data_IF_176585727629
#
_entry.id   IF_176585727629
#
_cell.length_a   1.000
_cell.length_b   1.000
_cell.length_c   1.000
_cell.angle_alpha   90.00
_cell.angle_beta   90.00
_cell.angle_gamma   90.00
#
_symmetry.space_group_name_H-M   'P 1'
#
loop_
_entity.id
_entity.type
_entity.pdbx_description
1 polymer ?
#
# COMPACT_ATOMS: atom_id res chain seq x y z
N UNK A 1 -2.31 4.72 20.06
CA UNK A 1 -2.70 5.26 18.83
C UNK A 1 -2.66 4.90 17.38
N UNK A 2 -4.11 4.43 17.17
CA UNK A 2 -4.01 3.55 15.67
C UNK A 2 -3.78 4.50 14.66
N UNK A 3 -2.82 3.59 13.88
CA UNK A 3 -2.41 3.78 12.78
C UNK A 3 -3.34 3.51 11.73
N UNK A 4 -3.54 4.23 10.71
CA UNK A 4 -4.62 4.41 9.18
C UNK A 4 -3.44 4.24 8.40
N UNK A 5 -4.35 2.85 7.59
CA UNK A 5 -3.86 2.30 6.51
C UNK A 5 -4.92 3.28 5.10
N UNK A 6 -4.03 3.04 4.50
CA UNK A 6 -5.02 3.09 2.37
C UNK A 6 -4.74 2.04 2.24
N UNK A 7 -5.40 0.94 1.63
CA UNK A 7 -5.47 -0.26 1.18
C UNK A 7 -5.94 -0.14 -0.48
N UNK A 8 -5.18 -0.09 -1.45
CA UNK A 8 -5.67 -0.37 -3.34
C UNK A 8 -5.00 -1.16 -3.78
N UNK A 9 -6.24 -2.18 -3.95
CA UNK A 9 -6.04 -3.30 -4.49
C UNK A 9 -7.51 -3.46 -5.51
N UNK A 10 -7.18 -3.81 -7.09
CA UNK A 10 -8.64 -4.26 -7.86
C UNK A 10 -9.29 -5.53 -7.62
N UNK A 11 -8.52 -6.30 -6.60
CA UNK A 11 -9.25 -7.06 -6.28
C UNK A 11 -9.85 -6.89 -4.86
N UNK A 12 -11.79 -7.03 -4.78
CA UNK A 12 -12.19 -6.91 -3.50
C UNK A 12 -12.16 -7.71 -2.64
N UNK A 13 -11.59 -8.87 -2.89
CA UNK A 13 -11.53 -9.89 -1.83
C UNK A 13 -10.19 -9.64 -1.25
N UNK A 14 -8.95 -9.82 -1.59
CA UNK A 14 -7.70 -9.31 -1.12
C UNK A 14 -8.06 -8.20 -0.54
N UNK A 15 -9.08 -7.05 -0.80
CA UNK A 15 -8.85 -5.93 0.20
C UNK A 15 -9.65 -6.05 1.93
N UNK A 16 -10.48 -7.41 1.04
CA UNK A 16 -11.27 -7.09 2.38
C UNK A 16 -10.33 -8.45 3.52
N UNK A 17 -10.04 -9.10 2.98
CA UNK A 17 -8.95 -10.18 3.39
C UNK A 17 -7.88 -9.34 4.45
N UNK A 18 -7.46 -8.36 4.08
CA UNK A 18 -5.93 -7.75 4.50
C UNK A 18 -6.62 -6.44 5.50
N UNK A 19 -8.02 -6.13 5.38
CA UNK A 19 -8.33 -5.11 5.70
C UNK A 19 -9.02 -5.24 7.61
N UNK A 20 -9.51 -7.04 7.54
CA UNK A 20 -9.85 -7.97 8.43
C UNK A 20 -8.61 -7.99 9.56
N UNK A 21 -7.54 -8.51 8.88
CA UNK A 21 -6.78 -8.45 9.62
C UNK A 21 -6.02 -7.65 10.73
N UNK A 22 -5.93 -6.79 9.58
CA UNK A 22 -5.12 -4.95 10.37
C UNK A 22 -6.07 -4.60 11.27
N UNK A 23 -7.58 -4.36 10.70
CA UNK A 23 -8.86 -4.03 12.10
C UNK A 23 -8.14 -4.48 13.36
N UNK A 24 -8.11 -6.28 13.24
CA UNK A 24 -7.88 -7.05 14.23
C UNK A 24 -6.37 -6.61 15.07
N UNK A 25 -5.89 -6.26 14.53
CA UNK A 25 -4.23 -5.65 15.20
C UNK A 25 -4.56 -3.98 15.38
N UNK A 26 -5.69 -3.45 15.69
CA UNK A 26 -5.55 -2.20 16.19
C UNK A 26 -5.23 -1.33 14.72
N UNK A 27 -4.82 -1.68 13.29
CA UNK A 27 -5.39 -0.71 12.30
C UNK A 27 -6.79 -0.06 11.92
N UNK A 28 -6.82 1.07 11.59
CA UNK A 28 -8.07 1.79 10.85
C UNK A 28 -7.59 1.77 9.73
N UNK A 29 -8.32 0.81 8.82
CA UNK A 29 -8.17 0.69 7.41
C UNK A 29 -9.40 1.44 6.81
N UNK A 30 -8.84 1.57 5.65
CA UNK A 30 -9.92 2.28 4.11
C UNK A 30 -9.52 1.55 2.93
N UNK A 31 -9.97 1.03 2.10
CA UNK A 31 -10.03 0.43 1.23
C UNK A 31 -10.85 0.58 -0.04
N UNK A 32 -10.44 0.49 -1.21
CA UNK A 32 -10.26 1.09 -2.69
C UNK A 32 -9.96 -0.03 -3.35
N UNK A 33 -10.76 -0.32 -5.00
CA UNK A 33 -10.59 -0.86 -6.14
C UNK A 33 -9.99 -0.35 -6.91
N UNK A 34 -10.54 1.12 -7.01
CA UNK A 34 -10.17 2.07 -7.99
C UNK A 34 -8.93 3.17 -7.56
N UNK A 35 -7.97 3.07 -8.36
CA UNK A 35 -6.86 3.78 -7.85
C UNK A 35 -7.24 5.39 -7.77
N UNK A 36 -8.10 5.91 -8.87
CA UNK A 36 -8.56 7.27 -9.12
C UNK A 36 -9.29 7.42 -7.70
N UNK A 37 -10.36 6.69 -7.72
CA UNK A 37 -11.29 7.17 -6.40
C UNK A 37 -10.17 7.29 -5.18
N UNK A 38 -9.04 5.89 -4.95
CA UNK A 38 -8.38 6.50 -3.94
C UNK A 38 -7.04 7.53 -3.99
N UNK A 39 -6.73 7.99 -4.97
CA UNK A 39 -6.43 9.48 -4.96
C UNK A 39 -7.18 10.41 -4.72
N UNK A 40 -8.11 10.42 -4.77
CA UNK A 40 -9.38 11.36 -4.20
C UNK A 40 -9.41 11.59 -3.17
N UNK A 41 -9.56 10.16 -2.56
CA UNK A 41 -9.90 9.76 -1.07
C UNK A 41 -8.60 10.53 -0.78
N UNK A 42 -7.09 10.67 -0.97
CA UNK A 42 -5.89 10.60 -0.31
C UNK A 42 -6.00 12.37 -0.06
N UNK A 43 -6.25 13.05 -1.45
CA UNK A 43 -6.12 14.54 -1.79
C UNK A 43 -7.01 14.98 -0.34
N UNK A 44 -8.38 14.68 -0.10
CA UNK A 44 -9.19 15.06 0.65
C UNK A 44 -8.68 14.55 2.38
N UNK A 45 -8.30 13.71 2.32
CA UNK A 45 -7.56 13.33 3.88
C UNK A 45 -5.90 13.14 3.99
N UNK A 46 -5.69 14.51 3.01
CA UNK A 46 -4.15 14.40 3.06
C UNK A 46 -3.39 14.84 4.75
N UNK A 47 -2.48 13.73 4.99
CA UNK A 47 -1.62 13.93 6.31
C UNK A 47 -2.22 13.04 7.44
N UNK A 48 -3.70 12.04 6.83
CA UNK A 48 -4.20 11.15 8.11
C UNK A 48 -4.04 9.84 7.84
N UNK A 49 -3.45 9.30 6.68
CA UNK A 49 -2.48 8.32 6.61
C UNK A 49 -1.40 8.04 6.96
N UNK A 50 -1.00 7.19 7.44
CA UNK A 50 0.44 6.47 7.96
C UNK A 50 1.23 5.45 7.11
N UNK A 51 0.41 5.01 6.52
CA UNK A 51 0.82 3.82 5.25
C UNK A 51 -0.13 3.61 4.80
N UNK A 52 0.51 3.77 2.90
CA UNK A 52 -0.08 2.59 2.15
C UNK A 52 0.18 1.74 1.56
N UNK A 53 -0.82 1.10 1.33
CA UNK A 53 -0.66 -0.81 0.57
C UNK A 53 -1.53 -0.71 -0.67
N UNK A 54 -0.11 -1.11 -1.67
CA UNK A 54 -0.85 -0.69 -3.07
C UNK A 54 -0.45 -1.73 -3.91
N UNK A 55 -1.30 -2.25 -4.58
CA UNK A 55 -1.45 -3.23 -5.36
C UNK A 55 -0.58 -2.40 -6.62
N UNK A 56 0.59 -3.55 -7.40
CA UNK A 56 1.51 -3.22 -8.09
C UNK A 56 0.70 -3.17 -9.76
N UNK A 57 0.14 -4.00 -9.89
CA UNK A 57 -0.74 -4.88 -11.04
C UNK A 57 -2.14 -4.26 -11.11
N UNK A 58 -2.37 -3.28 -11.05
CA UNK A 58 -3.93 -2.16 -11.24
C UNK A 58 -4.32 -2.02 -12.97
N UNK A 59 -5.48 -2.00 -13.55
CA UNK A 59 -6.10 -1.16 -14.63
C UNK A 59 -5.83 -0.14 -14.55
N UNK A 60 -5.07 0.72 -15.72
CA UNK A 60 -5.45 1.98 -15.66
C UNK A 60 -4.22 2.88 -15.01
N UNK A 61 -4.21 2.96 -13.63
CA UNK A 61 -2.98 3.39 -13.37
C UNK A 61 -2.47 2.23 -12.59
N UNK A 62 -0.93 1.74 -12.10
CA UNK A 62 -0.10 0.46 -11.59
C UNK A 62 -0.48 1.82 -10.21
N UNK A 63 0.46 0.31 -9.01
CA UNK A 63 0.82 0.90 -7.83
C UNK A 63 1.42 1.79 -7.86
N UNK A 64 2.59 1.84 -8.85
CA UNK A 64 3.95 2.83 -8.78
C UNK A 64 3.68 4.27 -9.11
N UNK A 65 2.48 4.50 -10.47
CA UNK A 65 2.12 5.40 -10.37
C UNK A 65 1.11 6.37 -9.49
N UNK A 66 0.16 5.18 -9.14
CA UNK A 66 -0.55 6.18 -7.95
C UNK A 66 0.48 6.73 -7.03
N UNK A 67 1.41 5.85 -6.24
CA UNK A 67 2.41 6.20 -5.24
C UNK A 67 3.30 7.44 -5.67
N UNK A 68 3.47 7.18 -6.78
CA UNK A 68 4.22 8.87 -7.51
C UNK A 68 3.26 9.96 -7.19
N UNK A 69 1.48 9.62 -7.93
CA UNK A 69 0.59 11.12 -7.07
C UNK A 69 0.76 11.50 -5.99
N UNK A 70 0.51 10.80 -5.42
CA UNK A 70 0.04 11.03 -3.54
C UNK A 70 1.59 11.09 -2.98
N UNK A 71 2.80 11.10 -3.72
CA UNK A 71 3.67 11.57 -2.74
C UNK A 71 3.90 12.79 -2.93
N UNK A 72 3.65 13.22 -4.16
CA UNK A 72 3.43 14.74 -4.30
C UNK A 72 2.00 15.67 -3.72
N UNK A 73 1.36 15.01 -2.98
CA UNK A 73 0.39 15.30 -1.73
C UNK A 73 1.05 15.20 -0.62
N UNK A 74 1.63 14.39 -0.13
CA UNK A 74 2.33 14.07 1.51
C UNK A 74 3.68 13.15 1.02
N UNK A 75 4.47 14.02 1.35
CA UNK A 75 6.45 12.58 0.84
C UNK A 75 6.33 12.29 1.90
N UNK A 76 6.07 12.32 3.09
CA UNK A 76 6.31 11.50 4.54
C UNK A 76 5.67 10.27 4.74
N UNK A 77 4.46 10.01 3.71
CA UNK A 77 3.51 8.59 3.93
C UNK A 77 4.30 7.39 3.39
N UNK A 78 4.20 6.54 4.28
CA UNK A 78 5.05 5.03 4.02
C UNK A 78 4.33 4.61 3.25
N UNK A 79 4.97 3.36 2.56
CA UNK A 79 4.08 2.49 1.01
C UNK A 79 4.88 1.45 1.42
N UNK A 80 3.95 0.45 1.01
CA UNK A 80 4.12 -1.19 1.07
C UNK A 80 3.15 -1.40 -0.31
N UNK A 81 3.85 -2.13 -0.87
CA UNK A 81 3.40 -2.64 -2.30
C UNK A 81 3.21 -4.06 -2.88
N UNK A 82 2.32 -4.52 -2.97
CA UNK A 82 1.25 -5.98 -2.77
C UNK A 82 1.57 -6.33 -4.31
N UNK A 83 2.35 -7.40 -4.63
CA UNK A 83 1.95 -8.06 -5.81
C UNK A 83 1.56 -9.32 -5.71
N UNK A 84 1.22 -10.52 -6.76
CA UNK A 84 0.48 -11.79 -6.83
C UNK A 84 1.54 -12.71 -7.87
N UNK A 85 2.96 -11.85 -8.46
CA UNK A 85 3.72 -12.45 -9.06
C UNK A 85 4.41 -12.43 -8.76
N UNK A 86 5.86 -13.22 -8.98
CA UNK A 86 7.20 -12.99 -9.02
C UNK A 86 7.36 -11.63 -9.39
N UNK A 87 7.65 -10.88 -8.52
CA UNK A 87 8.63 -9.14 -8.52
C UNK A 87 9.72 -8.68 -9.46
N UNK A 88 8.75 -7.90 -10.04
CA UNK A 88 9.98 -7.50 -11.37
C UNK A 88 11.20 -6.41 -10.08
N UNK A 89 11.77 -6.84 -9.53
CA UNK A 89 13.04 -6.03 -9.02
C UNK A 89 13.38 -4.73 -10.33
N UNK A 90 13.83 -5.37 -11.25
CA UNK A 90 13.62 -4.09 -12.13
C UNK A 90 12.98 -3.17 -12.40
N UNK A 91 11.74 -3.17 -12.37
CA UNK A 91 10.77 -2.14 -12.75
C UNK A 91 10.61 -1.29 -11.13
N UNK A 92 10.70 -2.18 -10.24
CA UNK A 92 10.74 -1.64 -8.79
C UNK A 92 12.04 -0.69 -8.41
N UNK A 93 13.23 -1.11 -9.20
CA UNK A 93 14.10 -0.18 -8.82
C UNK A 93 14.48 1.00 -10.17
N UNK A 94 13.66 0.85 -11.13
CA UNK A 94 13.76 2.12 -12.47
C UNK A 94 12.75 2.96 -11.16
N UNK A 95 11.43 2.50 -11.15
CA UNK A 95 10.42 3.76 -10.55
C UNK A 95 10.54 4.13 -9.39
N UNK A 96 10.96 3.34 -8.55
CA UNK A 96 11.35 4.13 -7.53
C UNK A 96 12.71 4.19 -6.47
N UNK A 97 13.62 3.46 -7.22
CA UNK A 97 15.14 3.34 -6.83
C UNK A 97 15.86 4.83 -6.80
N UNK A 98 16.57 5.35 -6.11
CA UNK A 98 17.27 4.37 -4.56
C UNK A 98 16.06 4.86 -3.24
N UNK A 99 14.93 5.18 -3.88
CA UNK A 99 14.48 5.97 -2.33
C UNK A 99 13.52 4.91 -1.70
N UNK A 100 13.18 3.93 -2.11
CA UNK A 100 12.83 2.98 -0.78
C UNK A 100 13.40 1.35 -0.60
N UNK A 101 13.20 0.88 0.26
CA UNK A 101 13.99 -0.06 0.74
C UNK A 101 12.88 -0.85 0.16
N UNK A 102 13.39 -2.51 0.02
CA UNK A 102 13.14 -3.95 -0.81
C UNK A 102 11.95 -4.13 0.49
N UNK A 103 12.31 -4.13 1.26
CA UNK A 103 11.08 -4.49 2.61
C UNK A 103 9.94 -3.71 2.38
N UNK A 104 9.70 -2.81 1.39
CA UNK A 104 8.48 -2.18 0.93
C UNK A 104 7.89 -2.84 0.02
N UNK A 105 8.47 -4.08 -0.29
CA UNK A 105 7.36 -4.88 -1.54
C UNK A 105 7.21 -5.94 -0.41
N UNK A 106 5.92 -6.39 -1.00
CA UNK A 106 5.30 -7.80 -0.18
C UNK A 106 4.69 -8.53 -1.34
N UNK A 107 4.84 -9.98 -1.61
CA UNK A 107 4.51 -10.79 -2.96
C UNK A 107 3.29 -11.70 -1.48
N UNK A 108 2.22 -11.72 -2.70
CA UNK A 108 1.06 -12.15 -2.01
C UNK A 108 1.36 -13.78 -2.69
N UNK A 109 0.63 -14.84 -1.92
CA UNK A 109 -0.16 -14.33 -0.50
C UNK A 109 0.99 -14.17 0.79
N UNK A 110 0.49 -14.00 1.74
CA UNK A 110 1.42 -13.37 2.64
C UNK A 110 0.58 -13.92 3.79
N UNK A 111 1.78 -14.68 4.83
CA UNK A 111 0.78 -14.94 6.15
C UNK A 111 0.50 -13.52 7.31
N UNK A 112 -0.21 -13.92 7.82
CA UNK A 112 -0.87 -13.22 9.08
C UNK A 112 0.24 -12.46 9.47
N UNK A 113 0.71 -13.43 10.12
CA UNK A 113 2.26 -12.65 11.36
C UNK A 113 2.96 -12.02 10.77
N UNK A 114 3.60 -12.51 9.47
CA UNK A 114 4.53 -11.62 9.05
C UNK A 114 3.96 -10.57 8.29
N UNK A 115 3.21 -10.06 7.76
CA UNK A 115 2.33 -8.97 7.36
C UNK A 115 2.51 -8.12 8.23
N UNK A 116 1.79 -8.30 9.62
CA UNK A 116 2.00 -7.86 10.57
C UNK A 116 3.46 -6.94 11.50
N UNK A 117 4.08 -8.04 11.49
CA UNK A 117 5.28 -7.68 11.85
C UNK A 117 6.07 -6.83 10.51
N UNK A 118 6.24 -7.17 9.33
CA UNK A 118 6.69 -6.17 8.15
C UNK A 118 5.97 -4.64 8.22
N UNK A 119 4.69 -4.46 8.71
CA UNK A 119 3.93 -2.97 8.47
C UNK A 119 4.59 -2.64 9.80
N UNK A 120 4.61 -3.21 10.66
CA UNK A 120 4.66 -2.29 12.19
C UNK A 120 6.92 -1.75 12.11
N UNK A 121 7.50 -2.27 11.46
CA UNK A 121 8.60 -2.68 11.16
C UNK A 121 8.72 -0.80 9.89
N UNK A 122 8.00 -1.04 8.66
CA UNK A 122 7.48 -0.10 8.06
C UNK A 122 7.17 1.05 8.88
N UNK A 123 6.04 1.46 9.58
CA UNK A 123 5.59 2.30 10.04
C UNK A 123 6.36 3.34 11.55
N UNK A 124 7.50 2.15 12.06
CA UNK A 124 7.92 2.26 13.25
C UNK A 124 8.88 3.42 13.07
#
# INVERSE_FOLDING_TARGET
>A
MNKRVLIVDDEPDVNLAVKIVLEENGFQVNTFTDPFLALENFRKEAGMYDLLMLDIKMPDMNGFELYKQIKKIDDKVKVCFLTAGEMDYEQFEKELSPALDKNCYIQKPIETETLIKRLNGIIA
#
